data_IF_951727627107
#
_entry.id   IF_951727627107
#
_cell.length_a   1.000
_cell.length_b   1.000
_cell.length_c   1.000
_cell.angle_alpha   90.00
_cell.angle_beta   90.00
_cell.angle_gamma   90.00
#
_symmetry.space_group_name_H-M   'P 1'
#
loop_
_entity.id
_entity.type
_entity.pdbx_description
1 polymer ?
#
# COMPACT_ATOMS: atom_id res chain seq x y z
N UNK A 1 21.26 14.17 -4.54
CA UNK A 1 20.75 13.71 -5.18
C UNK A 1 19.18 12.82 -5.02
N UNK A 2 18.32 13.51 -4.37
CA UNK A 2 17.16 12.91 -3.85
C UNK A 2 15.86 13.59 -4.48
N UNK A 3 15.68 12.93 -5.82
CA UNK A 3 14.82 13.35 -6.84
C UNK A 3 14.08 12.38 -6.99
N UNK A 4 12.74 12.12 -6.16
CA UNK A 4 11.53 11.01 -6.24
C UNK A 4 10.39 11.80 -5.83
N UNK A 5 10.41 12.86 -6.28
CA UNK A 5 9.23 13.78 -6.05
C UNK A 5 8.06 13.71 -6.96
N UNK A 6 7.58 11.92 -6.79
CA UNK A 6 6.27 12.16 -7.48
C UNK A 6 4.82 12.49 -6.93
N UNK A 7 4.83 13.98 -7.24
CA UNK A 7 3.61 14.74 -6.83
C UNK A 7 3.61 15.31 -7.98
N UNK A 8 3.16 15.09 -9.09
CA UNK A 8 2.49 15.63 -10.59
C UNK A 8 1.88 14.55 -10.96
N UNK A 9 0.75 13.52 -10.54
CA UNK A 9 -0.65 12.91 -11.37
C UNK A 9 -1.61 13.90 -11.07
N UNK A 10 -1.57 15.34 -11.73
CA UNK A 10 -2.84 15.92 -12.26
C UNK A 10 -3.40 15.60 -13.78
N UNK A 11 -4.23 14.44 -14.17
CA UNK A 11 -5.43 14.95 -15.07
C UNK A 11 -4.63 13.81 -16.40
N UNK A 12 -5.89 12.60 -16.19
CA UNK A 12 -7.03 12.11 -17.43
C UNK A 12 -7.34 10.85 -16.90
N UNK A 13 -8.68 11.08 -17.15
CA UNK A 13 -9.98 10.07 -16.98
C UNK A 13 -9.42 8.52 -17.12
N UNK A 14 -10.03 8.00 -16.70
CA UNK A 14 -10.30 6.17 -16.39
C UNK A 14 -9.29 5.80 -16.08
N UNK A 15 -9.65 5.05 -14.98
CA UNK A 15 -9.33 3.75 -14.08
C UNK A 15 -7.84 2.96 -13.78
N UNK A 16 -7.13 4.16 -13.94
CA UNK A 16 -5.89 3.74 -13.34
C UNK A 16 -5.67 3.76 -11.96
N UNK A 17 -6.28 2.42 -11.46
CA UNK A 17 -5.94 2.29 -9.99
C UNK A 17 -4.47 2.55 -9.90
N UNK A 18 -4.11 3.59 -8.97
CA UNK A 18 -2.65 3.49 -8.69
C UNK A 18 -2.08 2.38 -7.89
N UNK A 19 -0.62 2.08 -7.72
CA UNK A 19 -0.19 1.22 -6.84
C UNK A 19 0.95 1.66 -6.00
N UNK A 20 0.99 1.32 -4.75
CA UNK A 20 1.96 1.49 -3.84
C UNK A 20 2.98 0.75 -3.62
N UNK A 21 4.46 1.15 -3.54
CA UNK A 21 5.71 0.11 -3.60
C UNK A 21 5.42 -0.12 -2.04
N UNK A 22 6.76 -0.92 -1.90
CA UNK A 22 6.20 -1.39 -0.56
C UNK A 22 7.63 -0.16 0.51
N UNK A 23 7.97 0.64 -0.19
CA UNK A 23 8.85 1.65 1.06
C UNK A 23 7.53 3.17 0.85
N UNK A 24 6.52 3.26 -0.08
CA UNK A 24 5.47 3.72 -0.18
C UNK A 24 4.18 3.80 1.34
N UNK A 25 3.84 2.43 1.42
CA UNK A 25 3.11 1.77 2.27
C UNK A 25 3.72 1.99 3.74
N UNK A 26 5.07 2.03 3.66
CA UNK A 26 5.87 1.39 5.06
C UNK A 26 5.70 3.16 5.26
N UNK A 27 5.91 4.10 4.63
CA UNK A 27 5.29 5.69 5.21
C UNK A 27 4.36 5.95 5.52
N UNK A 28 3.35 5.41 4.82
CA UNK A 28 1.96 5.83 5.23
C UNK A 28 1.62 5.08 6.30
N UNK A 29 2.38 4.16 6.55
CA UNK A 29 1.68 3.66 8.11
C UNK A 29 2.66 3.73 9.15
N UNK A 30 3.96 4.68 8.82
CA UNK A 30 4.95 4.81 10.10
C UNK A 30 5.49 2.91 10.18
N UNK A 31 5.23 2.04 9.41
CA UNK A 31 5.88 0.90 9.61
C UNK A 31 7.39 0.51 9.31
N UNK A 32 8.28 -0.44 9.59
CA UNK A 32 9.10 -1.03 9.11
C UNK A 32 9.16 -2.06 8.16
N UNK A 33 9.54 -2.62 7.46
CA UNK A 33 9.60 -3.23 6.33
C UNK A 33 9.34 -5.23 6.55
N UNK A 34 10.33 -5.25 8.05
CA UNK A 34 9.44 -6.24 8.86
C UNK A 34 8.01 -6.31 9.15
N UNK A 35 7.51 -5.64 9.38
CA UNK A 35 6.11 -5.05 9.66
C UNK A 35 5.51 -5.58 8.92
N UNK A 36 5.63 -4.81 7.39
CA UNK A 36 5.02 -4.95 6.56
C UNK A 36 5.20 -6.57 6.17
N UNK A 37 6.22 -7.09 5.83
CA UNK A 37 6.22 -8.64 5.89
C UNK A 37 5.35 -9.65 6.59
N UNK A 38 5.33 -9.11 7.81
CA UNK A 38 4.46 -9.69 9.00
C UNK A 38 3.04 -9.90 8.78
N UNK A 39 2.52 -8.34 8.33
CA UNK A 39 1.50 -8.14 7.93
C UNK A 39 0.98 -8.77 6.25
N UNK A 40 1.62 -8.94 5.87
CA UNK A 40 1.02 -9.45 4.54
C UNK A 40 1.43 -11.16 4.35
N UNK A 41 1.70 -11.53 5.54
CA UNK A 41 1.56 -13.12 5.78
C UNK A 41 1.08 -13.53 7.09
N UNK A 42 0.16 -12.67 7.66
CA UNK A 42 -0.84 -12.76 8.80
C UNK A 42 -2.18 -12.99 8.43
N UNK A 43 -2.81 -14.06 7.80
CA UNK A 43 -4.13 -14.20 7.14
C UNK A 43 -5.07 -13.50 8.06
N UNK A 44 -4.62 -13.50 9.79
CA UNK A 44 -5.62 -12.99 10.21
C UNK A 44 -6.35 -11.41 10.47
N UNK A 45 -5.36 -10.42 9.97
CA UNK A 45 -4.59 -9.12 9.51
C UNK A 45 -5.22 -8.73 8.35
N UNK A 46 -5.40 -9.60 7.71
CA UNK A 46 -6.62 -9.26 6.48
C UNK A 46 -6.16 -8.66 5.31
N UNK A 47 -4.59 -8.25 5.84
CA UNK A 47 -3.99 -6.95 4.80
C UNK A 47 -3.77 -7.07 3.34
N UNK A 48 -3.81 -6.84 2.61
CA UNK A 48 -3.69 -7.03 1.04
C UNK A 48 -2.05 -7.28 0.58
N UNK A 49 -2.62 -8.17 0.01
CA UNK A 49 -1.18 -9.14 -0.75
C UNK A 49 -0.57 -8.38 -1.50
N UNK A 50 1.03 -8.38 -1.63
CA UNK A 50 1.75 -7.76 -2.60
C UNK A 50 1.93 -8.29 -4.03
N UNK A 51 1.46 -7.24 -4.87
CA UNK A 51 2.08 -7.84 -6.41
C UNK A 51 3.71 -8.04 -6.56
N UNK A 52 4.14 -9.00 -6.54
CA UNK A 52 5.85 -8.77 -6.76
C UNK A 52 6.53 -8.64 -8.46
N UNK A 53 6.47 -7.81 -8.52
CA UNK A 53 7.32 -7.74 -10.36
C UNK A 53 8.90 -7.45 -9.79
N UNK A 54 9.55 -8.70 -10.40
CA UNK A 54 10.89 -8.40 -9.77
C UNK A 54 11.87 -8.06 -8.58
N UNK A 55 11.32 -8.92 -7.73
CA UNK A 55 11.31 -8.36 -6.35
C UNK A 55 10.67 -7.43 -5.95
N UNK A 56 10.25 -6.63 -6.16
CA UNK A 56 10.01 -5.25 -5.38
C UNK A 56 8.35 -5.83 -5.35
N UNK A 57 8.12 -4.93 -4.04
CA UNK A 57 6.63 -5.07 -3.68
C UNK A 57 5.59 -4.25 -4.17
N UNK A 58 4.39 -4.30 -4.96
CA UNK A 58 3.46 -3.53 -5.15
C UNK A 58 2.08 -3.67 -4.39
N UNK A 59 1.43 -3.01 -4.15
CA UNK A 59 0.10 -2.49 -3.19
C UNK A 59 -0.98 -2.08 -4.19
N UNK A 60 -2.40 -2.19 -4.51
CA UNK A 60 -3.22 -1.56 -5.12
C UNK A 60 -3.78 -0.60 -3.75
N UNK A 61 -4.16 0.43 -3.76
CA UNK A 61 -4.31 1.26 -3.23
C UNK A 61 -5.82 1.16 -3.24
N UNK A 62 -6.73 0.61 -3.63
CA UNK A 62 -7.76 0.94 -3.29
C UNK A 62 -8.44 -0.42 -2.74
N UNK A 63 -7.28 -1.80 -2.66
CA UNK A 63 -7.25 -2.62 -1.36
C UNK A 63 -6.57 -1.69 -0.14
N UNK A 64 -6.01 -1.20 -0.08
CA UNK A 64 -5.32 -0.46 1.21
C UNK A 64 -6.29 0.02 1.86
N UNK A 65 -6.80 1.09 1.01
CA UNK A 65 -8.08 2.12 1.39
C UNK A 65 -9.16 1.35 2.20
N UNK A 66 -9.82 0.41 1.01
CA UNK A 66 -10.57 -0.77 1.87
C UNK A 66 -10.32 -1.27 3.22
N UNK A 67 -8.87 -2.04 3.58
CA UNK A 67 -8.71 -2.55 4.38
C UNK A 67 -8.96 -1.50 5.49
N UNK A 68 -7.98 0.06 5.34
CA UNK A 68 -7.90 0.62 6.23
C UNK A 68 -9.64 1.14 6.79
N UNK A 69 -10.67 0.98 6.40
CA UNK A 69 -12.01 1.61 6.46
C UNK A 69 -12.44 0.12 6.97
N UNK A 70 -12.20 -0.55 7.16
CA UNK A 70 -12.79 -1.87 7.88
C UNK A 70 -11.98 -2.39 8.74
N UNK A 71 -10.65 -1.72 9.30
CA UNK A 71 -9.97 -1.68 10.66
C UNK A 71 -10.54 -0.27 11.40
N UNK A 72 -10.84 0.99 10.70
CA UNK A 72 -11.29 1.38 11.69
C UNK A 72 -13.12 1.42 12.21
N UNK A 73 -13.91 0.35 11.17
CA UNK A 73 -15.05 0.25 11.41
C UNK A 73 -15.19 -1.22 12.54
N UNK A 74 -14.20 -2.08 12.86
CA UNK A 74 -14.20 -3.24 13.22
C UNK A 74 -13.62 -2.42 15.02
N UNK A 75 -12.91 -1.17 14.86
CA UNK A 75 -12.59 -0.65 16.36
C UNK A 75 -13.80 0.49 16.93
N UNK A 76 -14.57 0.96 16.04
CA UNK A 76 -15.59 1.78 16.57
C UNK A 76 -16.96 0.90 17.37
#
# INVERSE_FOLDING_TARGET
MTNFDQTKIGETGMNSTPYLTGPQVQQRFGISEMSLWRWANDDSLQFPKPMKIRGRKFYRLDEIERWEREQMEARA
#
